data_IF_560316910720
#
_entry.id   IF_560316910720
#
_cell.length_a   1.000
_cell.length_b   1.000
_cell.length_c   1.000
_cell.angle_alpha   90.00
_cell.angle_beta   90.00
_cell.angle_gamma   90.00
#
_symmetry.space_group_name_H-M   'P 1'
#
loop_
_entity.id
_entity.type
_entity.pdbx_description
1 polymer ?
#
# COMPACT_ATOMS: atom_id res chain seq x y z
N UNK A 1 0.70 -14.94 5.34
CA UNK A 1 -0.04 -14.78 4.30
C UNK A 1 -1.23 -14.33 4.79
N UNK A 2 -1.81 -13.55 4.20
CA UNK A 2 -2.74 -12.76 4.10
C UNK A 2 -2.90 -12.16 4.23
N UNK A 3 -3.60 -11.64 5.34
CA UNK A 3 -4.34 -10.10 5.43
C UNK A 3 -3.31 -9.56 6.49
N UNK A 4 -3.51 -7.90 6.14
CA UNK A 4 -2.24 -6.99 7.09
C UNK A 4 -3.23 -5.99 7.09
N UNK A 5 -2.77 -5.32 8.13
CA UNK A 5 -3.40 -3.93 8.34
C UNK A 5 -2.35 -3.28 9.17
N UNK A 6 -1.86 -2.02 8.18
CA UNK A 6 -0.85 -1.12 8.76
C UNK A 6 -1.65 -0.31 9.25
N UNK A 7 -0.68 0.94 9.95
CA UNK A 7 -1.13 2.28 10.27
C UNK A 7 -0.53 2.91 8.48
N UNK A 8 -1.07 4.25 8.43
CA UNK A 8 -0.62 5.13 7.40
C UNK A 8 -0.32 6.13 7.61
N UNK A 9 0.13 7.47 7.68
CA UNK A 9 0.00 8.42 8.21
C UNK A 9 -0.09 9.51 6.53
N UNK A 10 -1.43 10.23 6.27
CA UNK A 10 -1.94 10.63 5.15
C UNK A 10 -1.59 12.46 5.43
N UNK A 11 -0.66 12.65 5.02
CA UNK A 11 -0.22 14.37 4.91
C UNK A 11 -1.01 15.54 3.89
N UNK A 12 -2.04 15.96 4.25
CA UNK A 12 -2.40 17.07 3.13
C UNK A 12 -1.62 18.18 2.99
N UNK A 13 -1.18 18.14 1.25
CA UNK A 13 0.05 18.82 0.84
C UNK A 13 -1.12 19.82 0.05
N UNK A 14 -0.59 20.78 -1.13
CA UNK A 14 -1.06 21.92 -1.51
C UNK A 14 -1.90 21.32 -2.83
N UNK A 15 -0.95 20.14 -3.32
CA UNK A 15 -1.31 19.70 -4.70
C UNK A 15 -1.76 18.42 -4.21
N UNK A 16 -2.24 17.58 -2.96
CA UNK A 16 -2.78 16.28 -2.71
C UNK A 16 -2.75 15.61 -1.29
N UNK A 17 -2.41 14.57 -1.27
CA UNK A 17 -2.03 13.80 -0.40
C UNK A 17 -1.09 13.09 -0.57
N UNK A 18 0.15 13.06 0.16
CA UNK A 18 1.13 12.40 0.43
C UNK A 18 0.50 11.39 1.73
N UNK A 19 1.41 9.96 1.43
CA UNK A 19 1.26 8.55 2.07
C UNK A 19 2.96 7.97 2.63
N UNK A 20 2.63 7.91 3.89
CA UNK A 20 3.75 6.91 4.73
C UNK A 20 3.24 5.92 5.77
N UNK A 21 4.05 5.05 5.61
CA UNK A 21 3.85 3.72 6.12
C UNK A 21 4.90 3.50 7.03
N UNK A 22 4.83 3.73 8.67
CA UNK A 22 6.05 4.11 9.14
C UNK A 22 6.44 2.98 9.80
N UNK A 23 5.59 1.71 9.88
CA UNK A 23 5.91 0.37 10.28
C UNK A 23 7.12 -0.24 8.95
N UNK A 24 7.24 0.33 7.60
CA UNK A 24 8.03 -0.11 6.79
C UNK A 24 8.84 1.04 6.21
N UNK A 25 10.03 0.65 5.42
CA UNK A 25 10.92 0.87 4.80
C UNK A 25 10.63 1.67 3.63
N UNK A 26 10.75 2.40 3.03
CA UNK A 26 10.68 3.22 1.49
C UNK A 26 9.27 2.96 1.55
N UNK A 27 8.22 2.49 2.00
CA UNK A 27 6.78 2.28 1.64
C UNK A 27 6.14 3.38 1.95
N UNK A 28 5.29 4.31 0.62
CA UNK A 28 5.47 5.77 0.98
C UNK A 28 4.87 6.09 -0.57
N UNK A 29 3.83 6.80 -0.91
CA UNK A 29 3.16 7.29 -2.09
C UNK A 29 2.44 8.62 -2.00
N UNK A 30 1.20 8.79 -3.04
CA UNK A 30 0.71 10.02 -3.09
C UNK A 30 -0.02 9.98 -4.07
N UNK A 31 -1.44 10.62 -4.10
CA UNK A 31 -2.23 11.03 -4.68
C UNK A 31 -3.33 12.61 -4.47
N UNK A 32 -3.45 12.93 -5.71
CA UNK A 32 -4.33 13.95 -6.17
C UNK A 32 -5.23 14.74 -5.11
N UNK A 33 -6.26 13.35 -4.87
CA UNK A 33 -6.93 13.33 -4.56
C UNK A 33 -6.86 12.36 -3.37
N UNK A 34 -7.85 12.44 -1.95
CA UNK A 34 -8.17 11.62 -0.81
C UNK A 34 -8.34 10.02 -1.26
N UNK A 35 -9.23 9.95 -2.28
CA UNK A 35 -9.40 8.54 -2.59
C UNK A 35 -8.43 8.06 -3.21
N UNK A 36 -7.57 8.92 -4.61
CA UNK A 36 -6.57 8.42 -5.05
C UNK A 36 -5.71 7.98 -3.70
N UNK A 37 -5.02 8.70 -3.24
CA UNK A 37 -4.37 8.72 -2.18
C UNK A 37 -4.59 7.14 -1.33
N UNK A 38 -5.83 7.13 -1.46
CA UNK A 38 -6.06 5.88 -0.64
C UNK A 38 -5.87 4.84 -1.76
N UNK A 39 -6.19 4.59 -2.51
CA UNK A 39 -5.55 3.81 -3.32
C UNK A 39 -4.70 3.16 -3.46
N UNK A 40 -3.48 4.57 -3.96
CA UNK A 40 -2.23 4.24 -4.05
C UNK A 40 -1.48 3.56 -2.75
N UNK A 41 -2.17 3.96 -1.83
CA UNK A 41 -1.33 3.41 -0.26
C UNK A 41 -1.45 2.14 -0.21
N UNK A 42 -3.14 1.33 -0.66
CA UNK A 42 -3.73 0.29 -1.15
C UNK A 42 -2.35 -0.86 -1.76
N UNK A 43 -1.80 0.13 -3.09
CA UNK A 43 -1.12 -0.81 -4.01
C UNK A 43 0.33 -1.08 -3.35
N UNK A 44 0.69 0.22 -3.24
CA UNK A 44 2.26 0.19 -2.22
C UNK A 44 2.22 -0.60 -1.19
N UNK A 45 1.27 -0.29 -0.47
CA UNK A 45 1.75 -1.63 1.26
C UNK A 45 1.26 -3.25 0.46
N UNK A 46 0.51 -3.47 -0.64
CA UNK A 46 0.21 -4.83 -0.95
C UNK A 46 1.75 -5.06 -1.64
N UNK A 47 2.09 -4.07 -2.89
CA UNK A 47 3.48 -4.64 -3.54
C UNK A 47 4.62 -4.76 -2.19
N UNK A 48 4.87 -3.92 -1.42
CA UNK A 48 5.69 -3.90 -0.56
C UNK A 48 6.06 -5.71 0.33
N UNK A 49 4.94 -5.73 0.76
CA UNK A 49 4.39 -6.76 1.58
C UNK A 49 4.96 -8.04 0.31
N UNK A 50 3.90 -7.84 -0.52
CA UNK A 50 4.32 -9.49 -1.14
C UNK A 50 5.92 -9.36 -1.51
N UNK A 51 6.53 -8.14 -1.71
CA UNK A 51 7.85 -8.66 -2.04
C UNK A 51 8.52 -8.82 -0.56
N UNK A 52 8.64 -8.31 0.30
CA UNK A 52 8.98 -9.47 1.29
C UNK A 52 8.44 -10.54 1.68
N UNK A 53 7.13 -11.40 1.10
CA UNK A 53 7.16 -12.61 1.25
C UNK A 53 7.57 -13.40 0.15
N UNK A 54 7.75 -12.32 -0.65
CA UNK A 54 8.86 -13.51 -2.35
C UNK A 54 10.04 -13.62 -1.55
N UNK A 55 11.03 -12.91 -0.78
CA UNK A 55 11.91 -12.61 -0.46
C UNK A 55 12.44 -13.61 0.88
N UNK A 56 11.40 -14.10 1.91
CA UNK A 56 11.34 -14.38 2.99
C UNK A 56 11.65 -13.61 3.68
N UNK A 57 12.11 -12.55 3.52
CA UNK A 57 12.20 -11.63 4.91
C UNK A 57 11.31 -11.53 5.83
N UNK A 58 11.62 -10.46 7.09
CA UNK A 58 10.45 -10.60 8.25
C UNK A 58 9.64 -9.42 7.90
N UNK A 59 8.42 -9.90 8.00
CA UNK A 59 6.98 -9.28 8.20
C UNK A 59 7.13 -8.16 9.16
N UNK A 60 7.54 -6.35 9.39
CA UNK A 60 7.11 -5.82 10.58
C UNK A 60 6.23 -5.80 11.06
N UNK A 61 6.14 -5.93 12.64
CA UNK A 61 4.78 -5.88 13.04
C UNK A 61 4.21 -4.45 13.05
N UNK A 62 2.78 -4.24 12.94
CA UNK A 62 2.23 -3.34 12.35
C UNK A 62 1.99 -2.60 14.13
N UNK A 63 2.16 -1.26 13.88
CA UNK A 63 1.85 -0.28 15.11
C UNK A 63 0.63 -0.27 15.55
N UNK A 64 0.23 0.38 16.69
CA UNK A 64 -1.14 0.86 17.07
C UNK A 64 -1.59 1.89 16.18
N UNK A 65 -3.08 2.15 15.49
CA UNK A 65 -2.85 3.03 15.22
C UNK A 65 -2.93 4.81 15.60
N UNK A 66 -3.36 4.67 17.07
CA UNK A 66 -2.97 5.74 18.40
C UNK A 66 -1.86 6.00 18.61
N UNK A 67 -0.81 5.12 18.31
CA UNK A 67 0.60 5.23 18.84
C UNK A 67 1.75 5.76 17.81
N UNK A 68 1.12 6.30 16.72
CA UNK A 68 1.56 7.01 15.40
C UNK A 68 1.33 8.03 15.34
N UNK A 69 3.15 9.03 15.58
CA UNK A 69 3.04 10.97 15.69
C UNK A 69 2.26 11.02 14.59
N UNK A 70 1.21 12.15 14.44
CA UNK A 70 1.70 13.01 13.44
C UNK A 70 1.15 14.33 13.57
N UNK A 71 1.05 15.61 12.29
CA UNK A 71 1.10 16.86 12.64
C UNK A 71 -0.05 17.20 12.66
N UNK A 72 -0.90 18.56 12.82
CA UNK A 72 -1.57 18.83 12.28
C UNK A 72 -2.35 19.04 10.91
N UNK A 73 -1.51 18.86 9.77
CA UNK A 73 -2.21 18.73 8.84
C UNK A 73 -2.13 17.34 8.20
N UNK A 74 -1.97 16.01 9.11
CA UNK A 74 -1.83 14.50 8.57
C UNK A 74 -2.64 13.81 10.10
N UNK A 75 -3.41 13.11 9.37
CA UNK A 75 -3.80 12.22 10.04
C UNK A 75 -3.68 10.45 9.88
N UNK A 76 -3.77 9.73 10.60
CA UNK A 76 -3.32 8.48 10.70
C UNK A 76 -4.86 7.57 10.32
N UNK A 77 -4.48 6.47 9.20
CA UNK A 77 -5.64 5.76 8.58
C UNK A 77 -4.98 4.11 8.55
N UNK A 78 -6.19 2.83 8.83
CA UNK A 78 -5.91 1.85 8.79
C UNK A 78 -5.64 1.37 7.42
N UNK A 79 -4.80 0.76 6.76
CA UNK A 79 -4.76 0.23 5.32
C UNK A 79 -4.60 -1.14 4.98
N UNK A 80 -5.17 -1.63 4.87
CA UNK A 80 -5.60 -3.75 4.60
C UNK A 80 -4.78 -4.19 3.30
N UNK A 81 -4.13 -5.26 2.94
CA UNK A 81 -3.61 -5.06 2.09
C UNK A 81 -4.04 -6.99 2.47
N UNK A 82 -4.47 -7.92 1.46
CA UNK A 82 -4.71 -9.31 1.25
C UNK A 82 -3.59 -9.61 0.29
N UNK A 83 -2.16 -10.45 0.76
CA UNK A 83 -1.22 -10.60 -0.47
C UNK A 83 -1.85 -11.74 -1.24
N UNK A 84 -2.74 -12.94 -0.90
CA UNK A 84 -2.98 -13.68 -1.79
C UNK A 84 -3.62 -13.13 -3.04
N UNK A 85 -4.90 -12.48 -2.61
CA UNK A 85 -5.71 -11.65 -3.11
C UNK A 85 -4.67 -11.27 -4.42
N UNK A 86 -3.90 -10.28 -3.81
CA UNK A 86 -2.84 -9.00 -4.45
C UNK A 86 -1.99 -10.35 -5.68
N UNK A 87 -1.66 -11.40 -5.15
CA UNK A 87 -1.09 -12.27 -5.76
C UNK A 87 -1.40 -13.34 -6.95
N UNK A 88 -2.98 -13.03 -6.63
CA UNK A 88 -4.10 -13.55 -7.96
C UNK A 88 -4.16 -12.56 -8.64
N UNK A 89 -4.34 -11.44 -8.70
CA UNK A 89 -4.66 -10.20 -9.35
C UNK A 89 -3.25 -9.90 -10.34
N UNK A 90 -2.07 -10.11 -9.54
CA UNK A 90 -0.73 -10.16 -9.98
C UNK A 90 -0.77 -10.92 -11.18
N UNK A 91 -0.89 -12.04 -10.96
CA UNK A 91 -0.63 -13.65 -11.80
C UNK A 91 -1.71 -13.36 -13.09
N UNK A 92 -2.89 -12.69 -12.68
CA UNK A 92 -3.36 -12.90 -14.55
C UNK A 92 -3.39 -11.63 -14.97
N UNK A 93 -2.77 -10.41 -14.24
CA UNK A 93 -2.69 -9.64 -15.27
C UNK A 93 -1.59 -9.65 -15.83
N UNK A 94 -1.12 -10.59 -15.57
CA UNK A 94 0.31 -11.15 -16.11
C UNK A 94 -0.11 -11.64 -17.80
N UNK A 95 -0.43 -12.72 -17.35
CA UNK A 95 -1.35 -13.41 -18.23
C UNK A 95 -2.13 -12.32 -19.19
N UNK A 96 -2.71 -11.79 -18.57
CA UNK A 96 -3.80 -10.96 -19.37
C UNK A 96 -2.90 -10.36 -20.35
N UNK A 97 -1.92 -9.40 -19.98
CA UNK A 97 -0.86 -8.83 -20.98
C UNK A 97 -0.54 -9.53 -22.03
N UNK A 98 -0.08 -10.37 -21.66
CA UNK A 98 0.05 -11.72 -22.34
C UNK A 98 -0.51 -11.85 -23.73
N UNK A 99 -2.10 -11.61 -23.25
CA UNK A 99 -2.89 -12.21 -24.55
C UNK A 99 -2.91 -10.96 -25.13
N UNK A 100 -2.93 -9.92 -24.65
CA UNK A 100 -3.70 -8.31 -24.78
C UNK A 100 -2.23 -8.09 -26.41
N UNK A 101 -2.41 -8.39 -26.83
CA UNK A 101 -1.65 -7.90 -27.41
C UNK A 101 -2.26 -7.95 -28.42
N UNK A 102 -2.72 -8.05 -28.64
CA UNK A 102 -3.76 -7.90 -28.86
C UNK A 102 -4.40 -6.89 -29.52
N UNK A 103 -4.50 -6.77 -29.54
CA UNK A 103 -4.45 -6.42 -29.64
C UNK A 103 -5.26 -6.00 -30.06
N UNK A 104 -5.56 -6.52 -29.86
CA UNK A 104 -6.33 -6.35 -30.27
C UNK A 104 -6.92 -6.53 -30.28
#
# INVERSE_FOLDING_TARGET
MAKYLYPAVFTKEDAGYSVNFPDLKNCFTSGATLEEAMEMANDVLCLTLYDLEQDGAAIPAASAVNAVPHGENEFVSLVGCDTIAYRKFFDNKAVKKTLSIPSW
#
